data_IF_255529090569
#
_entry.id   IF_255529090569
#
_cell.length_a   1.000
_cell.length_b   1.000
_cell.length_c   1.000
_cell.angle_alpha   90.00
_cell.angle_beta   90.00
_cell.angle_gamma   90.00
#
_symmetry.space_group_name_H-M   'P 1'
#
loop_
_entity.id
_entity.type
_entity.pdbx_description
1 polymer ?
#
# COMPACT_ATOMS: atom_id res chain seq x y z
N UNK A 1 5.19 -18.43 -0.84
CA UNK A 1 5.67 -17.96 0.03
C UNK A 1 5.99 -19.47 1.38
N UNK A 2 5.43 -20.21 1.02
CA UNK A 2 5.49 -20.89 1.76
C UNK A 2 6.72 -21.85 1.74
N UNK A 3 7.36 -22.03 0.34
CA UNK A 3 8.58 -22.58 0.02
C UNK A 3 9.47 -21.67 0.46
N UNK A 4 9.49 -19.89 0.68
CA UNK A 4 10.87 -19.35 0.72
C UNK A 4 10.38 -19.50 2.46
N UNK A 5 9.55 -19.37 3.18
CA UNK A 5 9.74 -19.76 4.53
C UNK A 5 10.60 -20.91 4.73
N UNK A 6 10.27 -22.23 4.11
CA UNK A 6 10.93 -23.09 4.07
C UNK A 6 12.75 -23.36 3.74
N UNK A 7 12.74 -22.11 2.94
CA UNK A 7 14.35 -21.89 2.76
C UNK A 7 15.00 -21.12 3.92
N UNK A 8 14.42 -20.20 4.13
CA UNK A 8 14.43 -19.17 5.49
C UNK A 8 14.70 -20.27 6.40
N UNK A 9 14.23 -21.37 6.75
CA UNK A 9 14.55 -22.02 8.24
C UNK A 9 15.56 -22.94 7.83
N UNK A 10 15.34 -23.28 7.04
CA UNK A 10 16.91 -24.42 6.22
C UNK A 10 18.25 -23.25 6.63
N UNK A 11 18.01 -22.38 5.90
CA UNK A 11 19.50 -21.97 6.30
C UNK A 11 19.79 -21.01 7.02
N UNK A 12 19.07 -20.48 8.47
CA UNK A 12 18.68 -20.31 9.59
C UNK A 12 18.82 -18.35 8.87
N UNK A 13 17.90 -18.01 7.90
CA UNK A 13 17.77 -16.79 7.39
C UNK A 13 16.23 -15.96 7.85
N UNK A 14 16.76 -14.80 7.86
CA UNK A 14 15.40 -14.11 7.85
C UNK A 14 15.06 -13.52 6.78
N UNK A 15 13.52 -12.95 6.21
CA UNK A 15 13.39 -12.35 4.68
C UNK A 15 14.43 -11.39 4.16
N UNK A 16 14.87 -10.86 4.84
CA UNK A 16 16.13 -9.35 4.20
C UNK A 16 17.07 -10.20 3.68
N UNK A 17 17.65 -11.40 4.65
CA UNK A 17 18.92 -12.37 4.21
C UNK A 17 18.29 -13.30 3.11
N UNK A 18 16.98 -13.60 2.93
CA UNK A 18 16.50 -14.26 1.67
C UNK A 18 16.65 -13.69 0.68
N UNK A 19 16.23 -12.60 0.59
CA UNK A 19 15.98 -11.63 -0.52
C UNK A 19 17.53 -11.26 -1.42
N UNK A 20 18.59 -10.67 -0.08
CA UNK A 20 19.83 -10.19 -0.59
C UNK A 20 20.58 -11.40 -0.83
N UNK A 21 20.28 -12.45 -1.04
CA UNK A 21 21.19 -13.62 -0.98
C UNK A 21 20.70 -13.80 -2.81
N UNK A 22 19.28 -13.98 -2.93
CA UNK A 22 18.79 -14.41 -4.29
C UNK A 22 18.66 -13.32 -5.58
N UNK A 23 19.09 -12.19 -4.89
CA UNK A 23 18.47 -10.79 -5.79
C UNK A 23 20.16 -10.66 -6.50
N UNK A 24 20.14 -9.40 -7.66
CA UNK A 24 21.35 -8.50 -7.75
C UNK A 24 22.15 -8.07 -6.43
N UNK A 25 23.27 -8.20 -6.56
CA UNK A 25 23.94 -6.92 -5.51
C UNK A 25 24.11 -5.30 -5.70
N UNK A 26 23.13 -5.22 -6.74
CA UNK A 26 23.03 -3.76 -7.00
C UNK A 26 21.87 -3.26 -6.38
N UNK A 27 20.74 -4.46 -5.67
CA UNK A 27 19.27 -4.07 -5.36
C UNK A 27 19.68 -3.39 -4.20
N UNK A 28 20.08 -3.02 -3.40
CA UNK A 28 20.68 -2.49 -2.68
C UNK A 28 20.80 -0.55 -2.54
N UNK A 29 21.87 -0.44 -3.83
CA UNK A 29 21.65 0.80 -4.38
C UNK A 29 19.95 1.24 -4.81
N UNK A 30 19.73 0.25 -5.73
CA UNK A 30 18.14 0.58 -6.52
C UNK A 30 17.27 1.09 -4.91
N UNK A 31 17.23 0.36 -4.23
CA UNK A 31 16.45 0.07 -2.81
C UNK A 31 15.98 1.72 -1.89
N UNK A 32 17.46 2.01 -1.87
CA UNK A 32 18.33 3.16 -1.46
C UNK A 32 17.42 4.37 -2.79
N UNK A 33 17.22 4.29 -4.07
CA UNK A 33 16.81 5.51 -5.03
C UNK A 33 15.32 5.40 -4.77
N UNK A 34 14.90 4.13 -4.73
CA UNK A 34 13.14 4.34 -4.23
C UNK A 34 13.09 4.84 -2.89
N UNK A 35 13.63 4.68 -1.78
CA UNK A 35 13.58 5.49 -0.79
C UNK A 35 13.59 6.80 -0.64
N UNK A 36 14.45 6.89 -1.84
CA UNK A 36 14.77 8.64 -1.77
C UNK A 36 13.19 9.14 -2.33
N UNK A 37 12.82 8.44 -3.55
CA UNK A 37 11.96 8.87 -4.31
C UNK A 37 11.04 8.95 -3.77
N UNK A 38 10.32 8.06 -2.54
CA UNK A 38 9.08 8.04 -1.97
C UNK A 38 8.86 8.85 -0.93
N UNK A 39 10.01 9.34 -0.30
CA UNK A 39 10.22 10.58 0.31
C UNK A 39 10.26 11.53 -0.03
N UNK A 40 10.75 12.33 -0.89
CA UNK A 40 10.72 13.46 -1.80
C UNK A 40 8.85 13.52 -2.65
N UNK A 41 8.33 12.33 -2.67
CA UNK A 41 7.38 12.68 -3.28
C UNK A 41 5.63 13.26 -2.21
N UNK A 42 6.05 12.39 -0.77
CA UNK A 42 5.21 13.19 0.51
C UNK A 42 5.93 14.65 0.44
N UNK A 43 6.97 14.56 0.21
CA UNK A 43 7.34 16.72 0.61
C UNK A 43 6.74 17.62 -0.40
N UNK A 44 7.25 16.94 -1.66
CA UNK A 44 5.80 17.64 -3.11
C UNK A 44 4.92 17.73 -2.59
N UNK A 45 4.06 16.51 -2.49
CA UNK A 45 2.24 16.78 -2.04
C UNK A 45 2.20 17.53 -0.80
N UNK A 46 2.75 17.17 0.20
CA UNK A 46 2.40 18.33 1.62
C UNK A 46 3.07 20.18 1.08
N UNK A 47 3.69 19.95 0.41
CA UNK A 47 3.81 21.71 0.04
C UNK A 47 3.18 22.33 -1.24
N UNK A 48 2.20 20.82 -1.92
CA UNK A 48 1.83 21.38 -2.80
C UNK A 48 -0.25 21.90 -2.56
N UNK A 49 -0.77 22.69 -3.41
CA UNK A 49 -2.31 23.31 -3.11
C UNK A 49 -2.47 23.63 -4.37
N UNK A 50 -3.58 23.92 -4.44
CA UNK A 50 -4.71 23.92 -5.68
C UNK A 50 -5.60 23.27 -6.00
N UNK A 51 -6.46 22.55 -7.46
CA UNK A 51 -7.06 21.94 -7.80
C UNK A 51 -6.35 21.16 -8.92
N UNK A 52 -6.60 19.60 -8.44
CA UNK A 52 -6.07 18.36 -9.43
C UNK A 52 -6.86 18.37 -10.43
N UNK A 53 -5.16 17.96 -11.54
CA UNK A 53 -5.64 18.08 -12.80
C UNK A 53 -7.31 17.36 -13.35
N UNK A 54 -7.30 17.28 -14.42
CA UNK A 54 -9.18 16.79 -15.30
C UNK A 54 -10.41 17.72 -14.90
N UNK A 55 -11.34 16.87 -15.28
CA UNK A 55 -13.00 17.38 -15.00
C UNK A 55 -13.18 17.74 -13.43
N UNK A 56 -12.54 16.71 -12.33
CA UNK A 56 -13.53 16.26 -11.61
C UNK A 56 -13.73 17.59 -10.01
N UNK A 57 -12.64 18.24 -10.75
CA UNK A 57 -12.30 19.58 -10.01
C UNK A 57 -12.07 19.77 -7.93
N UNK A 58 -11.19 18.44 -8.08
CA UNK A 58 -10.87 18.24 -6.86
C UNK A 58 -9.51 18.67 -6.43
N UNK A 59 -9.83 19.70 -4.93
CA UNK A 59 -8.87 20.00 -4.22
C UNK A 59 -7.54 18.95 -3.73
N UNK A 60 -6.52 19.71 -3.61
CA UNK A 60 -5.62 19.05 -3.43
C UNK A 60 -5.80 19.51 -1.39
N UNK A 61 -5.75 18.45 -0.90
CA UNK A 61 -5.85 18.41 0.92
C UNK A 61 -4.95 17.97 1.78
N UNK A 62 -3.89 17.22 1.09
CA UNK A 62 -2.03 17.02 1.97
C UNK A 62 -2.40 17.85 2.99
N UNK A 63 -2.47 18.92 2.24
CA UNK A 63 -1.07 19.88 3.38
C UNK A 63 -2.35 20.33 4.22
N UNK A 64 -3.12 20.69 3.91
CA UNK A 64 -4.34 20.74 5.31
C UNK A 64 -4.29 19.81 6.32
N UNK A 65 -4.72 18.65 6.07
CA UNK A 65 -4.67 17.71 6.50
C UNK A 65 -3.17 17.34 7.52
N UNK A 66 -2.10 17.54 7.17
CA UNK A 66 -1.47 17.72 7.22
C UNK A 66 -1.05 18.84 8.63
N UNK A 67 -1.18 20.32 8.29
CA UNK A 67 -1.46 21.38 8.91
C UNK A 67 -2.56 21.10 10.39
N UNK A 68 -3.58 20.62 10.31
CA UNK A 68 -4.45 20.15 11.39
C UNK A 68 -4.35 19.36 11.60
N UNK A 69 -3.32 18.19 11.55
CA UNK A 69 -3.26 16.95 12.39
C UNK A 69 -2.34 17.36 13.20
N UNK A 70 -1.17 18.37 13.21
CA UNK A 70 -0.74 19.17 14.66
C UNK A 70 -1.40 20.01 15.34
N UNK A 71 -2.95 19.96 15.50
CA UNK A 71 -3.56 20.95 16.68
C UNK A 71 -4.30 20.12 16.89
N UNK A 72 -4.64 18.44 16.60
CA UNK A 72 -5.24 17.86 17.23
C UNK A 72 -4.37 17.54 19.03
N UNK A 73 -5.09 17.16 19.78
CA UNK A 73 -4.19 16.98 21.00
C UNK A 73 -4.13 15.03 21.24
N UNK A 74 -5.37 14.57 20.58
CA UNK A 74 -5.36 12.73 20.83
C UNK A 74 -4.11 12.35 19.88
N UNK A 75 -3.11 11.94 20.84
CA UNK A 75 -1.42 11.27 19.65
C UNK A 75 -2.55 10.14 18.88
N UNK A 76 -3.23 9.48 19.57
CA UNK A 76 -3.74 8.10 18.41
C UNK A 76 -4.84 8.84 16.98
N UNK A 77 -5.48 9.66 17.47
CA UNK A 77 -6.48 10.47 16.16
C UNK A 77 -4.90 11.35 15.13
N UNK A 78 -3.90 12.54 16.13
CA UNK A 78 -3.02 12.98 15.91
C UNK A 78 -2.41 11.77 14.50
N UNK A 79 -1.60 10.70 15.25
CA UNK A 79 -0.87 9.45 14.01
C UNK A 79 -2.10 9.34 13.03
N UNK A 80 -2.95 8.92 13.30
CA UNK A 80 -4.16 8.49 12.03
C UNK A 80 -3.91 9.86 10.83
N UNK A 81 -4.47 11.16 11.19
CA UNK A 81 -4.51 12.05 10.00
C UNK A 81 -3.37 12.26 9.67
N UNK A 82 -2.35 12.22 11.04
CA UNK A 82 -1.25 12.43 9.98
C UNK A 82 -0.44 11.74 9.19
N UNK A 83 -0.51 10.40 9.14
CA UNK A 83 -0.45 9.40 8.45
C UNK A 83 -1.21 8.93 7.27
N UNK A 84 -2.14 9.72 6.94
CA UNK A 84 -3.12 9.69 5.89
C UNK A 84 -2.63 10.88 5.01
N UNK A 85 -2.81 12.13 5.79
CA UNK A 85 -2.24 12.82 5.18
C UNK A 85 -0.69 12.79 4.17
N UNK A 86 -0.18 12.02 4.27
CA UNK A 86 1.18 11.44 3.65
C UNK A 86 0.87 10.53 2.19
N UNK A 87 -0.24 9.43 2.69
CA UNK A 87 -1.04 8.78 1.83
C UNK A 87 -1.57 9.77 0.50
N UNK A 88 -2.68 10.73 0.99
CA UNK A 88 -2.98 11.83 0.16
C UNK A 88 -1.83 12.58 -0.69
N UNK A 89 -1.04 13.08 0.06
CA UNK A 89 0.41 13.89 -0.29
C UNK A 89 0.73 13.29 -1.77
N UNK A 90 1.38 11.72 -1.74
CA UNK A 90 1.62 11.14 -2.74
C UNK A 90 0.43 10.66 -3.94
N UNK A 91 -0.36 10.16 -3.27
CA UNK A 91 -1.91 10.22 -3.95
C UNK A 91 -1.99 11.68 -5.02
N UNK A 92 -2.19 12.82 -4.59
CA UNK A 92 -2.02 14.05 -5.25
C UNK A 92 -0.98 14.24 -5.92
N UNK A 93 0.20 13.72 -5.79
CA UNK A 93 1.96 13.99 -6.86
C UNK A 93 1.36 12.74 -7.87
N UNK A 94 0.72 12.09 -7.85
CA UNK A 94 0.56 11.31 -9.15
C UNK A 94 -0.53 11.50 -9.89
N UNK A 95 -1.86 11.89 -9.36
CA UNK A 95 -3.28 12.45 -10.07
C UNK A 95 -2.41 13.68 -11.01
N UNK A 96 -1.36 14.32 -10.24
CA UNK A 96 -0.62 15.45 -11.13
C UNK A 96 0.50 15.56 -11.98
N UNK A 97 0.82 14.00 -12.07
CA UNK A 97 1.83 13.93 -12.83
C UNK A 97 3.07 14.10 -12.21
N UNK A 98 3.08 14.06 -10.92
CA UNK A 98 4.50 13.85 -9.83
C UNK A 98 5.45 12.79 -10.52
N UNK A 99 6.51 12.52 -9.93
CA UNK A 99 7.33 11.64 -9.78
C UNK A 99 7.13 10.97 -8.80
N UNK A 100 6.18 9.17 -8.70
CA UNK A 100 6.32 8.80 -7.66
C UNK A 100 6.58 7.74 -7.72
N UNK A 101 6.61 6.61 -6.36
CA UNK A 101 7.13 5.00 -6.84
C UNK A 101 6.04 4.52 -6.85
N UNK A 102 5.88 3.34 -8.28
CA UNK A 102 4.62 2.33 -7.96
C UNK A 102 5.10 1.37 -6.75
N UNK A 103 4.17 1.23 -6.11
CA UNK A 103 3.76 -0.10 -4.55
C UNK A 103 2.92 -0.45 -4.64
N UNK A 104 2.44 -1.47 -5.27
CA UNK A 104 3.10 -1.96 -6.75
C UNK A 104 2.38 -1.19 -7.81
N UNK A 105 1.89 -0.60 -7.95
CA UNK A 105 0.81 0.03 -9.03
C UNK A 105 0.97 1.67 -8.86
N UNK A 106 0.64 2.54 -9.73
CA UNK A 106 0.21 3.67 -9.51
C UNK A 106 -0.92 4.69 -8.61
N UNK A 107 -1.85 3.70 -8.36
CA UNK A 107 -3.04 3.37 -7.90
C UNK A 107 -3.15 3.36 -6.63
N UNK A 108 -2.06 2.76 -5.75
CA UNK A 108 -1.81 2.53 -4.85
C UNK A 108 -0.43 2.72 -3.80
N UNK A 109 -0.02 4.16 -5.04
CA UNK A 109 1.75 4.59 -4.58
C UNK A 109 1.56 5.58 -3.34
N UNK A 110 0.65 5.39 -3.00
CA UNK A 110 0.67 5.92 -1.40
C UNK A 110 0.62 5.37 -0.03
N UNK A 111 0.35 4.42 0.07
CA UNK A 111 0.30 3.26 1.04
C UNK A 111 2.08 3.20 1.38
N UNK A 112 2.94 2.50 0.83
CA UNK A 112 4.14 2.23 0.94
C UNK A 112 4.58 3.36 1.49
N UNK A 113 5.13 4.52 0.60
CA UNK A 113 5.68 5.40 0.90
C UNK A 113 5.32 6.80 1.70
N UNK A 114 3.83 6.46 2.27
CA UNK A 114 3.47 7.62 3.30
C UNK A 114 3.92 6.87 4.62
N UNK A 115 3.99 5.23 4.47
CA UNK A 115 4.55 4.64 6.14
C UNK A 115 6.23 4.56 5.97
N UNK A 116 7.13 4.52 4.83
CA UNK A 116 8.12 4.59 5.02
C UNK A 116 8.69 6.39 5.44
N UNK A 117 7.89 6.97 5.10
CA UNK A 117 8.10 8.55 5.37
C UNK A 117 8.04 8.70 7.00
N UNK A 118 6.72 8.44 7.71
CA UNK A 118 6.45 8.56 8.62
C UNK A 118 7.64 7.78 9.46
N UNK A 119 7.84 6.65 9.24
CA UNK A 119 8.77 5.88 10.03
C UNK A 119 10.68 6.60 10.28
N UNK A 120 10.60 7.46 8.98
CA UNK A 120 12.00 8.04 8.22
C UNK A 120 12.50 9.16 9.43
N UNK A 121 10.90 10.41 9.19
CA UNK A 121 10.95 11.58 9.65
C UNK A 121 10.22 11.91 10.78
N UNK A 122 9.33 11.04 11.27
CA UNK A 122 8.82 10.90 12.24
C UNK A 122 9.19 10.22 13.74
N UNK A 123 9.46 8.92 13.64
CA UNK A 123 10.38 8.03 14.11
C UNK A 123 11.76 7.89 14.48
N UNK A 124 12.06 8.38 13.69
CA UNK A 124 13.57 8.06 13.67
C UNK A 124 14.38 7.15 13.33
N UNK A 125 12.98 6.08 12.22
CA UNK A 125 14.27 4.65 11.72
C UNK A 125 15.32 5.40 10.76
N UNK A 126 16.70 4.28 11.06
CA UNK A 126 17.65 4.55 10.11
C UNK A 126 17.45 4.14 8.63
N UNK A 127 17.54 4.60 7.60
CA UNK A 127 17.72 4.34 6.12
C UNK A 127 18.35 3.25 5.98
N UNK A 128 19.24 2.66 6.26
CA UNK A 128 19.29 1.26 6.24
C UNK A 128 18.11 -0.13 6.75
N UNK A 129 17.57 0.52 7.87
CA UNK A 129 16.14 -0.49 8.54
C UNK A 129 15.14 -0.05 7.26
N UNK A 130 15.19 0.78 6.65
CA UNK A 130 13.99 1.28 5.84
C UNK A 130 13.75 0.82 4.52
N UNK A 131 15.64 0.22 3.92
CA UNK A 131 15.77 -0.03 2.61
C UNK A 131 15.68 -1.59 2.89
N UNK A 132 16.27 -2.07 4.09
CA UNK A 132 15.88 -3.87 4.39
C UNK A 132 14.10 -3.94 4.49
N UNK A 133 13.65 -2.92 5.07
CA UNK A 133 11.82 -3.06 5.17
C UNK A 133 11.20 -3.08 4.05
N UNK A 134 11.65 -2.21 2.81
CA UNK A 134 11.50 -2.10 1.50
C UNK A 134 11.55 -3.68 0.42
N UNK A 135 12.85 -4.25 1.07
CA UNK A 135 12.97 -5.28 0.63
C UNK A 135 12.33 -6.58 0.79
N UNK A 136 11.75 -6.61 2.40
CA UNK A 136 10.40 -7.18 2.72
C UNK A 136 9.60 -7.09 2.22
N UNK A 137 8.98 -5.93 2.33
CA UNK A 137 7.56 -5.43 1.41
C UNK A 137 7.63 -6.02 0.01
N UNK A 138 8.48 -5.72 -0.64
CA UNK A 138 8.62 -5.90 -2.01
C UNK A 138 8.85 -7.39 -2.19
N UNK A 139 9.44 -8.43 -1.74
CA UNK A 139 9.60 -9.73 -1.40
C UNK A 139 7.89 -10.46 -1.16
N UNK A 140 6.90 -9.91 -0.91
CA UNK A 140 5.67 -10.09 -0.70
C UNK A 140 4.72 -9.63 -1.67
N UNK A 141 5.00 -8.24 -2.45
CA UNK A 141 4.45 -7.47 -3.68
C UNK A 141 4.98 -9.03 -4.65
N UNK A 142 6.20 -9.12 -5.33
CA UNK A 142 6.55 -10.01 -6.09
C UNK A 142 5.96 -11.46 -5.97
N UNK A 143 6.01 -12.19 -4.34
CA UNK A 143 4.89 -13.65 -4.87
C UNK A 143 3.77 -13.18 -4.61
N UNK A 144 2.78 -12.09 -4.78
CA UNK A 144 1.52 -11.84 -4.96
C UNK A 144 1.56 -11.73 -6.82
N UNK A 145 2.80 -11.14 -7.20
CA UNK A 145 2.48 -11.11 -8.41
C UNK A 145 2.74 -11.76 -9.69
N UNK A 146 3.14 -13.23 -8.90
CA UNK A 146 3.78 -14.13 -9.70
C UNK A 146 2.55 -14.91 -9.84
N UNK A 147 2.32 -15.30 -8.69
CA UNK A 147 0.66 -16.50 -8.17
C UNK A 147 -0.29 -15.68 -8.90
N UNK A 148 -0.52 -14.24 -8.63
CA UNK A 148 -1.75 -13.83 -8.58
C UNK A 148 -2.03 -12.62 -9.75
N UNK A 149 -2.12 -11.44 -9.47
CA UNK A 149 -1.60 -10.52 -10.41
C UNK A 149 -1.95 -8.68 -9.21
N UNK A 150 -1.34 -7.97 -9.77
CA UNK A 150 -0.80 -6.53 -9.35
C UNK A 150 -1.81 -5.68 -10.02
N UNK A 151 -2.88 -6.08 -11.13
CA UNK A 151 -3.41 -5.29 -12.12
C UNK A 151 -5.12 -4.72 -11.27
N UNK A 152 -5.29 -3.95 -11.28
CA UNK A 152 -6.63 -3.51 -11.04
C UNK A 152 -7.79 -3.92 -12.50
N UNK A 153 -7.46 -3.80 -13.82
CA UNK A 153 -7.71 -4.47 -14.37
C UNK A 153 -8.60 -6.17 -15.02
N UNK A 154 -7.63 -6.73 -13.97
CA UNK A 154 -7.37 -8.26 -13.97
C UNK A 154 -8.23 -8.40 -12.48
N UNK A 155 -7.70 -8.16 -11.57
CA UNK A 155 -8.30 -8.13 -9.88
C UNK A 155 -8.69 -7.54 -9.42
N UNK A 156 -9.39 -6.36 -9.57
CA UNK A 156 -9.95 -5.44 -8.85
C UNK A 156 -8.48 -4.90 -7.88
N UNK A 157 -9.10 -3.71 -6.96
CA UNK A 157 -8.55 -2.39 -6.00
C UNK A 157 -8.07 -3.85 -5.50
N UNK A 158 -8.63 -5.19 -4.87
CA UNK A 158 -7.82 -5.98 -4.17
C UNK A 158 -6.30 -6.41 -4.66
N UNK A 159 -6.05 -6.18 -5.69
CA UNK A 159 -4.95 -6.47 -6.94
C UNK A 159 -3.62 -5.15 -6.50
N UNK A 160 -4.41 -4.21 -6.14
CA UNK A 160 -3.74 -2.84 -6.18
C UNK A 160 -3.79 -2.17 -4.77
N UNK A 161 -4.43 -1.80 -4.25
CA UNK A 161 -5.04 -1.01 -2.49
C UNK A 161 -4.55 -2.50 -1.84
N UNK A 162 -5.04 -3.94 -2.33
CA UNK A 162 -4.15 -4.97 -1.01
C UNK A 162 -3.12 -4.95 -1.50
N UNK A 163 -2.43 -5.54 -2.38
CA UNK A 163 -0.82 -5.87 -2.64
C UNK A 163 -0.29 -4.62 -1.78
N UNK A 164 -0.42 -3.34 -2.09
CA UNK A 164 0.16 -2.38 -1.31
C UNK A 164 0.56 -2.51 0.31
N UNK A 165 -1.38 -2.68 0.82
CA UNK A 165 -1.68 -2.92 2.10
C UNK A 165 -0.73 -4.24 2.81
N UNK A 166 -0.62 -5.20 2.15
CA UNK A 166 0.59 -6.48 2.22
C UNK A 166 1.70 -6.10 2.18
N UNK A 167 2.10 -5.33 1.39
CA UNK A 167 3.63 -4.91 1.31
C UNK A 167 4.06 -4.02 2.02
N UNK A 168 3.25 -3.06 2.69
CA UNK A 168 3.16 -2.33 3.96
C UNK A 168 3.51 -2.82 5.05
N UNK A 169 2.17 -3.69 5.75
CA UNK A 169 1.99 -4.39 6.61
C UNK A 169 3.74 -5.35 6.86
N UNK A 170 3.69 -6.40 6.18
CA UNK A 170 5.12 -6.90 6.22
C UNK A 170 6.16 -5.85 6.34
N UNK A 171 6.83 -4.98 5.99
CA UNK A 171 7.14 -3.93 5.82
C UNK A 171 7.08 -3.21 7.34
N UNK A 172 6.13 -2.96 7.80
CA UNK A 172 5.93 -2.54 9.50
C UNK A 172 6.15 -3.78 10.07
N UNK A 173 5.74 -4.64 9.87
CA UNK A 173 6.10 -5.93 10.60
C UNK A 173 7.49 -6.10 10.58
N UNK A 174 8.01 -5.91 10.12
CA UNK A 174 9.90 -5.78 10.27
C UNK A 174 10.46 -4.82 10.90
N UNK A 175 9.73 -3.60 10.48
CA UNK A 175 10.39 -2.51 11.49
C UNK A 175 10.31 -2.54 13.07
N UNK A 176 8.72 -3.52 13.10
CA UNK A 176 8.34 -3.71 14.51
C UNK A 176 9.32 -4.78 15.23
N UNK A 177 10.28 -5.70 14.48
CA UNK A 177 11.44 -6.70 15.03
C UNK A 177 10.49 -8.07 14.93
N UNK A 178 9.27 -8.26 14.63
CA UNK A 178 8.92 -9.52 14.62
C UNK A 178 9.12 -10.42 14.02
N UNK A 179 8.76 -11.57 14.03
CA UNK A 179 9.69 -13.02 13.36
C UNK A 179 8.83 -13.15 11.62
N UNK A 180 9.41 -14.08 11.36
CA UNK A 180 8.75 -14.34 9.78
C UNK A 180 7.43 -14.98 9.67
N UNK A 181 6.67 -15.72 10.89
CA UNK A 181 5.27 -16.31 11.03
C UNK A 181 4.50 -14.81 11.26
N UNK A 182 5.30 -14.24 11.80
CA UNK A 182 3.88 -13.19 12.12
C UNK A 182 4.18 -12.03 11.08
N UNK A 183 5.55 -11.51 10.46
CA UNK A 183 5.18 -10.91 9.00
C UNK A 183 4.67 -11.68 7.92
N UNK A 184 4.61 -12.62 7.75
CA UNK A 184 3.61 -13.22 7.20
C UNK A 184 2.21 -12.92 7.36
N UNK A 185 1.80 -13.46 8.61
CA UNK A 185 0.50 -13.32 9.60
C UNK A 185 -0.09 -11.69 9.23
N UNK A 186 0.66 -10.91 9.39
CA UNK A 186 0.56 -9.45 9.05
C UNK A 186 0.15 -9.37 7.57
N UNK A 187 0.72 -9.54 6.87
CA UNK A 187 0.69 -9.40 5.17
C UNK A 187 -0.47 -10.27 4.73
N UNK A 188 -1.03 -11.68 5.17
CA UNK A 188 -2.07 -12.39 5.16
C UNK A 188 -3.52 -11.38 5.52
N UNK A 189 -3.17 -10.87 6.68
CA UNK A 189 -4.72 -9.87 7.10
C UNK A 189 -5.11 -9.08 6.43
N UNK A 190 -3.57 -8.17 6.32
CA UNK A 190 -3.83 -7.08 5.03
C UNK A 190 -4.60 -7.41 3.86
N UNK A 191 -4.56 -8.80 2.72
CA UNK A 191 -4.85 -9.05 1.64
C UNK A 191 -6.65 -9.85 1.91
N UNK A 192 -6.63 -9.92 3.29
CA UNK A 192 -7.97 -10.83 3.65
C UNK A 192 -8.82 -9.31 3.34
N UNK A 193 -8.77 -8.52 4.30
CA UNK A 193 -9.53 -7.50 4.42
C UNK A 193 -9.90 -6.86 3.30
N UNK A 194 -9.21 -6.78 2.52
CA UNK A 194 -9.26 -5.92 0.60
C UNK A 194 -10.05 -7.18 -0.62
N UNK A 195 -10.29 -8.07 -0.24
CA UNK A 195 -10.89 -9.52 -0.77
C UNK A 195 -12.01 -9.10 -1.12
N UNK A 196 -12.18 -8.82 -2.68
CA UNK A 196 -13.45 -8.54 -3.47
C UNK A 196 -13.62 -7.03 -3.64
N UNK A 197 -12.89 -6.26 -3.35
CA UNK A 197 -12.38 -4.26 -3.20
C UNK A 197 -12.71 -4.43 -5.20
N UNK A 198 -13.29 -3.95 -5.41
CA UNK A 198 -13.68 -3.30 -6.80
C UNK A 198 -12.58 -2.39 -7.29
N UNK A 199 -12.60 -1.96 -8.62
CA UNK A 199 -12.14 -0.74 -9.17
C UNK A 199 -12.73 -0.31 -9.90
N UNK A 200 -13.39 0.89 -10.04
CA UNK A 200 -14.39 1.37 -10.14
C UNK A 200 -13.67 3.42 -10.35
N UNK A 201 -12.95 3.52 -10.74
CA UNK A 201 -12.30 5.06 -10.88
C UNK A 201 -13.52 5.97 -11.57
N UNK A 202 -13.78 7.20 -10.62
CA UNK A 202 -15.00 7.78 -11.30
C UNK A 202 -14.15 8.73 -12.34
N UNK A 203 -15.08 9.29 -13.73
CA UNK A 203 -14.18 9.71 -14.62
C UNK A 203 -12.54 8.70 -15.44
N UNK A 204 -12.58 7.86 -15.41
CA UNK A 204 -11.21 7.13 -15.47
C UNK A 204 -10.37 7.50 -14.40
N UNK A 205 -10.34 8.75 -13.88
CA UNK A 205 -9.10 9.27 -13.09
C UNK A 205 -8.41 8.83 -11.65
N UNK A 206 -7.40 8.11 -11.26
CA UNK A 206 -6.98 7.69 -10.62
C UNK A 206 -7.02 9.03 -9.73
N UNK A 207 -8.57 9.04 -9.07
CA UNK A 207 -8.30 10.28 -8.13
C UNK A 207 -9.10 9.69 -6.89
N UNK A 208 -10.58 9.62 -7.36
CA UNK A 208 -11.77 8.72 -6.65
C UNK A 208 -12.42 7.62 -7.14
N UNK A 209 -12.02 6.37 -6.23
CA UNK A 209 -11.47 6.54 -5.04
C UNK A 209 -10.31 6.03 -4.44
N UNK A 210 -9.43 6.28 -5.09
CA UNK A 210 -8.08 5.78 -5.03
C UNK A 210 -7.54 6.85 -4.06
N UNK A 211 -7.56 7.99 -3.90
CA UNK A 211 -6.55 8.82 -2.90
C UNK A 211 -7.06 8.62 -1.17
N UNK A 212 -8.62 8.01 -1.40
CA UNK A 212 -9.00 7.71 0.11
C UNK A 212 -8.66 6.55 0.40
N UNK A 213 -8.62 5.61 -0.80
CA UNK A 213 -8.52 4.27 -0.32
C UNK A 213 -6.87 4.52 -0.21
N UNK A 214 -6.05 4.61 -0.66
CA UNK A 214 -4.51 4.81 -0.15
C UNK A 214 -4.66 5.50 1.05
N UNK A 215 -4.97 6.39 2.00
CA UNK A 215 -5.38 6.63 3.03
C UNK A 215 -6.05 5.94 4.27
N UNK A 216 -6.98 5.06 3.90
CA UNK A 216 -7.47 4.32 5.05
C UNK A 216 -6.65 3.14 4.55
N UNK A 217 -6.28 2.75 3.05
CA UNK A 217 -5.19 1.19 2.96
C UNK A 217 -4.05 1.65 4.19
N UNK A 218 -3.36 2.60 4.08
CA UNK A 218 -2.10 2.83 5.14
C UNK A 218 -2.41 2.22 6.43
N UNK A 219 -3.76 3.03 6.71
CA UNK A 219 -4.07 2.16 8.43
C UNK A 219 -4.30 0.93 8.25
N UNK A 220 -5.06 0.44 7.38
CA UNK A 220 -4.88 -1.14 7.56
C UNK A 220 -3.87 -1.69 7.81
N UNK A 221 -3.09 -1.54 6.98
CA UNK A 221 -1.68 -2.10 7.20
C UNK A 221 -1.04 -2.13 8.66
N UNK A 222 -1.56 -0.89 9.08
CA UNK A 222 -0.72 -0.88 10.90
C UNK A 222 -1.16 -1.70 11.52
N UNK A 223 -2.75 -1.70 10.96
CA UNK A 223 -3.61 -2.50 11.81
C UNK A 223 -3.30 -3.76 11.67
N UNK A 224 -3.34 -4.19 10.58
CA UNK A 224 -2.61 -5.91 10.28
C UNK A 224 -1.48 -6.25 11.11
N UNK A 225 -0.62 -5.57 10.88
CA UNK A 225 0.80 -5.55 11.48
C UNK A 225 0.41 -5.50 13.15
N UNK A 226 -0.41 -5.17 13.74
CA UNK A 226 -0.40 -4.30 15.40
C UNK A 226 -1.69 -5.96 15.40
N UNK A 227 -2.34 -6.49 14.89
CA UNK A 227 -3.00 -7.89 14.92
C UNK A 227 -2.25 -9.20 14.92
N UNK A 228 -1.33 -9.04 14.06
CA UNK A 228 -0.52 -9.99 14.06
C UNK A 228 0.26 -9.81 15.00
N UNK A 229 0.75 -8.91 15.82
CA UNK A 229 1.88 -8.92 17.09
C UNK A 229 0.94 -9.86 17.81
N UNK A 230 0.02 -9.67 17.96
CA UNK A 230 -0.67 -9.58 19.20
C UNK A 230 -1.36 -11.06 19.27
N UNK A 231 -2.16 -11.98 18.17
CA UNK A 231 -2.60 -13.26 18.07
C UNK A 231 -1.67 -14.26 17.64
N UNK A 232 -0.74 -13.63 17.05
CA UNK A 232 0.20 -14.61 17.28
C UNK A 232 1.03 -15.68 18.51
N UNK A 233 0.89 -14.19 19.58
CA UNK A 233 0.79 -15.32 20.77
C UNK A 233 -0.27 -15.94 21.56
N UNK A 234 -1.55 -15.75 20.99
CA UNK A 234 -2.59 -16.41 21.34
C UNK A 234 -3.07 -17.47 20.72
N UNK A 235 -2.56 -17.31 19.55
CA UNK A 235 -3.84 -18.72 18.55
C UNK A 235 -2.60 -19.19 16.93
N UNK A 236 -2.84 -19.94 16.88
CA UNK A 236 -2.03 -20.35 15.25
C UNK A 236 -3.09 -19.39 14.50
N UNK A 237 -1.87 -19.07 13.46
CA UNK A 237 -3.23 -18.73 11.96
C UNK A 237 -3.48 -19.83 11.50
N UNK A 238 -4.59 -20.11 11.01
CA UNK A 238 -5.16 -20.42 10.29
C UNK A 238 -5.18 -20.59 8.33
N UNK A 239 -5.13 -19.50 8.11
CA UNK A 239 -4.96 -18.86 7.03
C UNK A 239 -3.83 -18.64 6.37
N UNK A 240 -2.84 -19.41 6.11
CA UNK A 240 -1.34 -18.90 4.95
C UNK A 240 -1.62 -17.63 4.46
N UNK A 241 -0.36 -17.11 3.53
CA UNK A 241 -0.43 -16.35 2.36
C UNK A 241 -0.78 -16.41 1.55
N UNK A 242 -0.39 -17.55 1.38
CA UNK A 242 -0.56 -18.63 -0.43
C UNK A 242 -1.80 -18.51 -0.77
N UNK A 243 -2.97 -19.47 0.78
CA UNK A 243 -3.96 -19.27 0.66
C UNK A 243 -4.89 -17.77 0.09
N UNK A 244 -4.70 -16.86 1.13
CA UNK A 244 -5.45 -15.67 0.68
C UNK A 244 -4.55 -15.12 -0.25
N UNK A 245 -3.61 -15.27 -1.24
CA UNK A 245 -3.20 -15.17 -2.66
C UNK A 245 -3.96 -15.27 -3.92
N UNK A 246 -4.40 -16.83 -3.69
CA UNK A 246 -4.98 -18.00 -4.29
C UNK A 246 -6.12 -17.43 -4.22
N UNK A 247 -6.65 -17.16 -3.13
CA UNK A 247 -8.41 -16.47 -2.74
C UNK A 247 -8.56 -15.31 -3.67
N UNK A 248 -7.34 -14.42 -3.99
CA UNK A 248 -7.46 -12.78 -4.35
C UNK A 248 -7.68 -13.16 -6.25
N UNK A 249 -7.14 -14.55 -6.12
CA UNK A 249 -6.66 -14.57 -7.86
C UNK A 249 -8.31 -14.98 -8.07
N UNK A 250 -8.60 -15.93 -7.42
CA UNK A 250 -10.14 -16.32 -7.73
C UNK A 250 -11.10 -15.36 -7.37
N UNK A 251 -11.48 -14.20 -6.60
CA UNK A 251 -12.30 -13.15 -6.02
C UNK A 251 -11.80 -12.37 -7.77
N UNK A 252 -10.76 -12.31 -8.23
CA UNK A 252 -10.83 -11.03 -9.34
C UNK A 252 -11.59 -11.70 -10.31
N UNK A 253 -11.35 -13.23 -10.91
CA UNK A 253 -11.95 -13.86 -11.78
C UNK A 253 -13.18 -13.82 -11.73
N UNK A 254 -13.69 -13.70 -10.60
CA UNK A 254 -15.44 -13.60 -10.51
C UNK A 254 -15.95 -12.29 -10.27
N UNK A 255 -14.91 -11.33 -10.07
CA UNK A 255 -15.62 -10.05 -10.43
C UNK A 255 -15.98 -9.34 -11.81
N UNK A 256 -17.40 -8.87 -12.09
CA UNK A 256 -17.50 -8.62 -13.13
C UNK A 256 -16.94 -7.62 -13.93
N UNK A 257 -16.89 -7.15 -15.12
CA UNK A 257 -15.78 -6.45 -15.82
C UNK A 257 -16.25 -4.80 -15.64
N UNK A 258 -17.65 -4.61 -15.27
CA UNK A 258 -17.77 -3.18 -15.64
C UNK A 258 -16.75 -2.60 -13.91
N UNK A 259 -16.44 -3.48 -13.06
CA UNK A 259 -15.83 -3.30 -11.64
C UNK A 259 -14.69 -3.58 -11.46
N UNK A 260 -13.94 -3.63 -12.79
CA UNK A 260 -12.42 -3.92 -12.98
C UNK A 260 -12.02 -2.67 -13.73
N UNK A 261 -11.78 -1.32 -13.74
CA UNK A 261 -11.18 -0.37 -14.05
C UNK A 261 -11.82 -0.12 -15.27
N UNK A 262 -12.83 -0.36 -15.61
CA UNK A 262 -13.60 0.16 -16.48
C UNK A 262 -14.04 1.44 -16.88
N UNK A 263 -14.70 1.99 -15.32
CA UNK A 263 -15.33 2.39 -15.23
C UNK A 263 -17.05 2.67 -15.45
N UNK A 264 -17.25 1.82 -16.40
CA UNK A 264 -18.80 1.04 -16.61
C UNK A 264 -19.70 0.55 -15.49
N UNK A 265 -19.15 0.58 -14.41
CA UNK A 265 -20.12 0.26 -12.98
C UNK A 265 -19.37 0.94 -11.80
N UNK A 266 -20.05 0.65 -10.81
CA UNK A 266 -19.52 0.93 -9.12
C UNK A 266 -20.32 2.48 -8.87
N UNK A 267 -18.82 2.83 -8.19
CA UNK A 267 -19.02 4.71 -8.17
C UNK A 267 -18.80 5.70 -9.65
N UNK A 268 -18.35 5.08 -10.57
CA UNK A 268 -18.12 5.99 -11.95
C UNK A 268 -19.61 5.72 -12.61
N UNK A 269 -20.56 4.73 -12.09
CA UNK A 269 -21.91 5.37 -12.89
C UNK A 269 -22.52 6.21 -11.97
N UNK A 270 -22.67 6.12 -10.35
CA UNK A 270 -23.44 6.62 -9.81
C UNK A 270 -23.04 7.92 -9.34
N UNK A 271 -21.96 8.64 -9.49
CA UNK A 271 -21.17 9.92 -9.33
C UNK A 271 -21.52 10.67 -10.34
N UNK A 272 -22.31 11.66 -10.24
CA UNK A 272 -22.42 12.89 -11.58
C UNK A 272 -21.17 13.79 -11.96
N UNK A 273 -20.42 13.81 -12.85
CA UNK A 273 -19.50 14.85 -12.86
C UNK A 273 -20.16 15.87 -13.74
N UNK A 274 -20.12 17.09 -13.22
CA UNK A 274 -20.44 18.44 -13.95
C UNK A 274 -19.81 18.70 -15.20
N UNK A 275 -20.46 18.01 -16.82
CA UNK A 275 -20.16 18.30 -18.15
C UNK A 275 -18.92 16.91 -18.29
N UNK A 276 -19.46 15.81 -17.79
CA UNK A 276 -19.18 14.24 -17.89
C UNK A 276 -20.49 13.91 -18.33
N UNK A 277 -21.74 13.57 -19.62
CA UNK A 277 -22.45 13.11 -19.59
C UNK A 277 -22.30 11.42 -20.11
N UNK A 278 -22.77 11.11 -19.14
CA UNK A 278 -23.27 9.34 -19.11
C UNK A 278 -24.11 9.03 -20.32
N UNK A 279 -23.14 8.94 -21.48
CA UNK A 279 -23.91 8.16 -22.58
C UNK A 279 -24.15 6.79 -23.03
#
# INVERSE_FOLDING_TARGET
MSEIIEVCKKNQWNFVDYVFNNEDKELYNYLSKILSAMLESVKRGLSASGVLPGKLGIERCAKNMYLKSKSIEDDHEEFKVRLMSYAYAVSEENASNGEVVTAPTLGACGILAAYMYMMYYDEGVSRRKLINALAVGGLFGNVIKHNATISGAVGGCQAEIGAACCMTAAAAAYLNDLNIKQIEYAAEIAMEHHLGLTCDPVGGYVIIPCIERNAVGVLRAVDAMTLSKYMSKIKENVVNFDTVVRTMKYTGQKLPLELKETSLGGLAQEVSIKGVDHD
#
